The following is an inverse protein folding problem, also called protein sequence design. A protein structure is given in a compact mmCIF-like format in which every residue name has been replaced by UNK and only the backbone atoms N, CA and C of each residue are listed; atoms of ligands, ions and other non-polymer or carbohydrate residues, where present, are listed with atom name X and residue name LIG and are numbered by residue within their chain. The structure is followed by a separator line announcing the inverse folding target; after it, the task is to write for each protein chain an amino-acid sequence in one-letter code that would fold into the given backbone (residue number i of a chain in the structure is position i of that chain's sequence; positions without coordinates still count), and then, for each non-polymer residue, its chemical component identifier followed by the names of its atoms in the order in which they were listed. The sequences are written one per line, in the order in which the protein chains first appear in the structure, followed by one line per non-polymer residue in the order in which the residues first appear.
data_IF_040639091745
#
_entry.id   IF_040639091745
#
_cell.length_a   1.000
_cell.length_b   1.000
_cell.length_c   1.000
_cell.angle_alpha   90.00
_cell.angle_beta   90.00
_cell.angle_gamma   90.00
#
_symmetry.space_group_name_H-M   'P 1'
#
loop_
_entity.id
_entity.type
_entity.pdbx_description
1 polymer ?
#
# COMPACT_ATOMS: atom_id res chain seq x y z
N UNK A 1 14.44 5.55 39.34
CA UNK A 1 13.81 5.27 38.51
C UNK A 1 13.37 6.12 37.30
N UNK A 2 14.06 6.28 35.81
CA UNK A 2 13.78 6.94 35.21
C UNK A 2 12.38 7.01 34.67
N UNK A 3 11.64 7.99 34.61
CA UNK A 3 10.50 7.63 33.95
C UNK A 3 10.78 8.14 32.87
N UNK A 4 11.09 7.41 31.68
CA UNK A 4 11.24 8.41 30.19
C UNK A 4 9.81 8.73 29.98
N UNK A 5 9.79 9.92 29.73
CA UNK A 5 8.64 10.58 29.12
C UNK A 5 8.69 10.50 27.84
N UNK A 6 7.64 9.11 27.41
CA UNK A 6 7.18 8.76 26.39
C UNK A 6 6.77 10.67 25.61
N UNK A 7 7.41 10.72 24.48
CA UNK A 7 7.77 12.50 24.21
C UNK A 7 6.16 11.90 23.06
N UNK A 8 5.42 12.66 23.41
CA UNK A 8 3.62 12.26 23.24
C UNK A 8 3.32 13.08 21.76
N UNK A 9 3.49 11.90 20.69
CA UNK A 9 3.36 12.14 19.29
C UNK A 9 2.07 12.92 19.21
N UNK A 10 1.67 14.15 18.79
CA UNK A 10 0.60 14.63 18.25
C UNK A 10 -0.09 13.57 17.48
N UNK A 11 -0.60 13.31 16.95
CA UNK A 11 -1.00 11.93 16.12
C UNK A 11 -2.31 12.97 15.09
N UNK A 12 -2.06 12.86 13.78
CA UNK A 12 -2.77 13.80 12.88
C UNK A 12 -3.96 13.25 13.72
N UNK A 13 -4.52 14.34 13.02
CA UNK A 13 -6.56 14.00 12.79
C UNK A 13 -7.25 14.76 11.99
N UNK A 14 -8.54 13.90 11.50
CA UNK A 14 -8.91 14.45 10.03
C UNK A 14 -10.62 15.26 10.94
N UNK A 15 -10.69 14.66 11.87
CA UNK A 15 -11.95 15.54 12.33
C UNK A 15 -12.04 14.71 13.99
N UNK A 16 -12.72 15.75 14.85
CA UNK A 16 -12.59 15.40 16.21
C UNK A 16 -13.30 13.81 16.14
N UNK A 17 -11.84 12.98 17.37
CA UNK A 17 -12.38 11.95 17.35
C UNK A 17 -11.98 10.33 16.22
N UNK A 18 -11.44 11.08 15.03
CA UNK A 18 -10.83 10.30 14.02
C UNK A 18 -9.06 10.72 13.88
N UNK A 19 -8.37 10.23 14.65
CA UNK A 19 -7.05 10.05 14.87
C UNK A 19 -6.33 8.95 13.60
N UNK A 20 -5.15 8.92 13.54
CA UNK A 20 -4.23 8.03 12.59
C UNK A 20 -2.89 8.03 12.95
N UNK A 21 -2.36 7.37 13.12
CA UNK A 21 -0.83 6.91 13.05
C UNK A 21 -0.38 6.40 11.87
N UNK A 22 -1.00 5.87 11.12
CA UNK A 22 -0.55 5.18 10.03
C UNK A 22 -0.80 5.61 9.00
N UNK A 23 -0.27 5.92 7.47
CA UNK A 23 -0.75 6.28 6.47
C UNK A 23 -1.06 4.93 5.12
N UNK A 24 -1.47 4.65 4.58
CA UNK A 24 -1.05 3.67 3.25
C UNK A 24 -1.76 4.15 2.52
N UNK A 25 -0.85 3.63 1.26
CA UNK A 25 -1.35 3.58 -0.42
C UNK A 25 -1.62 2.08 -0.60
N UNK A 26 -2.71 2.50 -1.22
CA UNK A 26 -2.76 1.25 -2.34
C UNK A 26 -2.93 0.96 -3.49
N UNK A 27 -2.24 0.14 -4.31
CA UNK A 27 -2.09 0.15 -5.63
C UNK A 27 -2.97 -1.16 -6.06
N UNK A 28 -3.75 -0.83 -6.85
CA UNK A 28 -5.30 -1.95 -7.54
C UNK A 28 -5.19 -2.26 -8.67
N UNK A 29 -5.58 -3.39 -8.94
CA UNK A 29 -6.12 -3.60 -10.26
C UNK A 29 -7.24 -4.71 -10.14
N UNK A 30 -8.44 -5.19 -11.05
CA UNK A 30 -8.56 -6.01 -11.18
C UNK A 30 -7.70 -6.86 -12.09
N UNK A 31 -7.43 -8.28 -11.25
CA UNK A 31 -7.72 -9.56 -12.59
C UNK A 31 -8.66 -10.70 -12.79
N UNK A 32 -7.93 -11.33 -14.07
CA UNK A 32 -8.96 -12.35 -15.29
C UNK A 32 -8.83 -13.59 -14.58
N UNK A 33 -9.83 -14.62 -13.95
CA UNK A 33 -10.16 -15.66 -13.63
C UNK A 33 -9.53 -17.16 -15.06
N UNK A 34 -9.21 -16.08 -16.28
CA UNK A 34 -9.00 -16.84 -17.73
C UNK A 34 -7.66 -17.21 -17.59
N UNK A 35 -7.23 -18.29 -18.36
CA UNK A 35 -5.91 -19.13 -18.56
C UNK A 35 -5.39 -19.15 -17.26
N UNK A 36 -6.07 -20.23 -16.47
CA UNK A 36 -5.78 -20.94 -15.21
C UNK A 36 -5.47 -19.52 -14.32
N UNK A 37 -5.99 -18.07 -14.56
CA UNK A 37 -5.82 -17.05 -13.50
C UNK A 37 -4.26 -16.36 -13.60
N UNK A 38 -3.83 -16.83 -15.27
CA UNK A 38 -2.54 -15.99 -15.57
C UNK A 38 -2.03 -14.31 -15.28
N UNK A 39 -3.33 -14.18 -15.55
CA UNK A 39 -3.02 -12.56 -15.05
C UNK A 39 -2.73 -12.19 -13.41
N UNK A 40 -3.14 -13.18 -12.43
CA UNK A 40 -2.66 -13.23 -11.07
C UNK A 40 -1.00 -13.50 -10.40
N UNK A 41 -0.72 -14.59 -11.84
CA UNK A 41 0.97 -15.04 -11.62
C UNK A 41 1.76 -13.59 -11.73
N UNK A 42 1.27 -13.35 -12.76
CA UNK A 42 2.12 -12.25 -13.53
C UNK A 42 1.88 -10.85 -12.84
N UNK A 43 1.32 -10.63 -12.36
CA UNK A 43 0.91 -9.62 -11.28
C UNK A 43 1.75 -10.11 -9.81
N UNK A 44 2.00 -11.11 -9.52
CA UNK A 44 2.82 -11.95 -8.01
C UNK A 44 4.15 -11.37 -8.81
N UNK A 45 4.62 -11.25 -10.08
CA UNK A 45 6.03 -11.64 -10.43
C UNK A 45 5.93 -9.88 -10.71
N UNK A 46 5.46 -9.16 -10.88
CA UNK A 46 5.53 -7.82 -10.94
C UNK A 46 6.02 -7.27 -9.93
N UNK A 47 5.08 -7.89 -8.85
CA UNK A 47 5.41 -7.47 -7.51
C UNK A 47 6.64 -8.03 -7.10
N UNK A 48 7.01 -9.34 -6.88
CA UNK A 48 7.94 -9.89 -6.77
C UNK A 48 9.57 -8.64 -6.94
N UNK A 49 9.07 -8.14 -8.43
CA UNK A 49 10.17 -6.97 -9.11
C UNK A 49 10.37 -5.94 -8.35
N UNK A 50 9.29 -5.22 -7.72
CA UNK A 50 9.17 -3.88 -7.26
C UNK A 50 9.38 -4.34 -5.70
N UNK A 51 8.97 -5.35 -4.93
CA UNK A 51 9.79 -5.30 -3.54
C UNK A 51 11.26 -4.92 -3.14
N UNK A 52 12.21 -5.12 -3.90
CA UNK A 52 13.27 -4.58 -3.30
C UNK A 52 13.34 -2.92 -3.38
N UNK A 53 12.69 -2.25 -4.42
CA UNK A 53 12.66 -0.80 -3.93
C UNK A 53 10.97 0.20 -2.90
N UNK A 54 10.92 -1.63 -2.95
CA UNK A 54 9.82 -0.90 -1.99
C UNK A 54 10.03 -0.99 0.06
N UNK A 55 10.87 -2.05 -0.32
CA UNK A 55 12.20 -2.32 1.28
C UNK A 55 12.55 -1.28 1.19
N UNK A 56 13.50 -0.37 0.22
CA UNK A 56 14.20 0.95 1.07
C UNK A 56 13.45 2.01 1.71
N UNK A 57 11.77 1.96 1.21
CA UNK A 57 11.28 2.87 2.36
C UNK A 57 11.21 2.52 3.50
N UNK A 58 11.62 3.14 4.47
CA UNK A 58 12.16 3.01 6.22
C UNK A 58 10.87 3.31 7.10
N UNK A 59 10.21 1.92 7.48
CA UNK A 59 9.63 1.80 8.01
C UNK A 59 8.12 1.18 7.43
N UNK A 60 8.38 0.66 6.49
CA UNK A 60 7.16 0.31 5.41
C UNK A 60 6.52 -0.99 5.85
N UNK A 61 5.54 -1.27 5.91
CA UNK A 61 4.45 -2.26 5.78
C UNK A 61 3.95 -2.54 4.38
N UNK A 62 4.15 -3.86 4.12
CA UNK A 62 3.42 -4.53 2.59
C UNK A 62 2.80 -5.52 3.42
N UNK A 63 1.36 -5.26 2.38
CA UNK A 63 0.38 -6.52 2.43
C UNK A 63 -0.16 -6.68 0.70
N UNK A 64 -0.32 -7.75 0.41
CA UNK A 64 -0.90 -8.30 -0.65
C UNK A 64 -2.13 -8.94 -0.37
N UNK A 65 -3.49 -8.04 -0.93
CA UNK A 65 -4.80 -8.40 -0.77
C UNK A 65 -4.98 -9.19 -1.87
N UNK A 66 -5.94 -10.35 -2.18
CA UNK A 66 -6.31 -10.96 -3.49
C UNK A 66 -7.49 -11.34 -2.88
N UNK A 67 -8.99 -10.85 -3.69
CA UNK A 67 -10.14 -11.23 -3.72
C UNK A 67 -10.37 -12.11 -4.51
N UNK A 68 -10.98 -13.29 -4.16
CA UNK A 68 -11.51 -14.27 -5.20
C UNK A 68 -12.64 -14.08 -5.84
N UNK A 69 -13.91 -12.91 -4.76
CA UNK A 69 -15.16 -12.90 -5.29
C UNK A 69 -15.10 -11.58 -6.19
N UNK A 70 -14.19 -10.49 -6.33
CA UNK A 70 -14.42 -9.12 -7.13
C UNK A 70 -13.24 -9.36 -7.35
N UNK A 71 -12.39 -9.90 -7.45
CA UNK A 71 -11.23 -10.05 -8.44
C UNK A 71 -9.92 -8.78 -8.35
N UNK A 72 -10.22 -8.72 -7.26
CA UNK A 72 -9.29 -7.01 -6.40
C UNK A 72 -7.51 -8.30 -6.70
N UNK A 73 -6.67 -7.30 -6.84
CA UNK A 73 -5.43 -7.68 -6.53
C UNK A 73 -4.82 -6.36 -6.21
N UNK A 74 -4.26 -6.49 -4.58
CA UNK A 74 -3.80 -5.07 -4.01
C UNK A 74 -2.68 -5.58 -3.23
N UNK A 75 -1.68 -4.22 -3.61
CA UNK A 75 -0.44 -4.08 -2.44
C UNK A 75 -0.97 -2.60 -2.05
N UNK A 76 -1.13 -2.75 -0.67
CA UNK A 76 -1.02 -2.14 0.40
C UNK A 76 0.09 -1.38 1.17
N UNK A 77 1.10 -0.16 0.93
CA UNK A 77 1.97 -0.35 1.46
C UNK A 77 1.98 1.20 2.52
N UNK A 78 2.51 0.81 3.84
CA UNK A 78 1.55 1.79 4.51
C UNK A 78 3.05 1.97 5.75
N UNK A 79 2.86 3.32 5.83
CA UNK A 79 4.55 4.07 6.52
C UNK A 79 3.39 4.89 7.93
N UNK A 80 4.59 5.07 9.22
CA UNK A 80 3.82 6.10 10.00
C UNK A 80 3.21 7.28 9.32
N UNK A 81 2.39 7.71 9.61
CA UNK A 81 2.26 9.14 9.48
C UNK A 81 3.50 10.02 8.63
N UNK A 82 4.17 10.09 10.11
CA UNK A 82 5.49 11.29 10.34
C UNK A 82 6.36 11.22 9.09
N UNK A 83 6.42 10.04 8.45
CA UNK A 83 7.24 9.46 7.37
C UNK A 83 6.98 9.57 5.93
N UNK A 84 5.23 9.21 5.51
CA UNK A 84 4.60 9.12 4.52
C UNK A 84 4.82 10.41 3.46
N UNK A 85 4.82 11.50 4.47
CA UNK A 85 5.33 12.55 3.47
C UNK A 85 6.66 13.05 2.46
N UNK A 86 7.35 12.18 3.00
CA UNK A 86 8.95 11.92 2.39
C UNK A 86 8.54 11.16 1.47
N UNK A 87 7.96 9.82 1.33
CA UNK A 87 7.68 9.25 0.46
C UNK A 87 6.00 9.69 -1.25
N UNK A 88 5.69 11.08 -0.33
CA UNK A 88 4.78 11.90 -1.33
C UNK A 88 5.70 12.50 -1.89
N UNK A 89 6.89 13.01 -1.55
CA UNK A 89 7.81 13.86 -2.62
C UNK A 89 8.47 13.24 -3.74
N UNK A 90 8.45 12.05 -3.04
CA UNK A 90 9.05 11.32 -4.14
C UNK A 90 8.19 10.76 -5.23
N UNK A 91 6.86 11.02 -5.22
CA UNK A 91 5.79 10.27 -5.97
C UNK A 91 5.56 9.28 -5.87
N UNK A 92 5.44 8.62 -4.61
CA UNK A 92 5.22 7.47 -4.46
C UNK A 92 6.08 5.91 -4.71
N UNK A 93 7.25 6.27 -5.48
CA UNK A 93 8.13 5.83 -6.24
C UNK A 93 8.49 4.18 -5.46
N UNK A 94 8.49 2.94 -5.84
CA UNK A 94 8.41 3.20 -7.42
C UNK A 94 7.13 2.71 -8.06
N UNK A 95 5.69 3.32 -7.12
CA UNK A 95 4.37 3.12 -7.82
C UNK A 95 4.38 3.46 -9.50
N UNK A 96 4.88 4.62 -10.14
CA UNK A 96 4.69 4.52 -11.54
C UNK A 96 5.05 3.89 -12.10
N UNK A 97 6.16 2.88 -11.97
CA UNK A 97 6.83 1.78 -12.81
C UNK A 97 5.77 0.98 -13.36
N UNK A 98 5.72 -0.05 -11.94
CA UNK A 98 4.98 -0.92 -11.44
C UNK A 98 3.09 -0.66 -11.59
N UNK A 99 2.94 0.31 -11.74
CA UNK A 99 1.11 0.74 -12.65
C UNK A 99 1.23 0.97 -13.82
N UNK A 100 2.71 0.68 -14.34
CA UNK A 100 2.82 0.94 -15.95
C UNK A 100 3.32 -0.49 -16.05
N UNK A 101 4.03 -1.37 -15.48
CA UNK A 101 4.02 -2.88 -15.72
C UNK A 101 2.76 -3.14 -15.78
N UNK A 102 1.88 -3.30 -14.68
CA UNK A 102 0.39 -3.97 -14.77
C UNK A 102 -0.65 -3.52 -15.64
N UNK A 103 -0.37 -2.36 -16.13
CA UNK A 103 -1.00 -2.15 -17.14
C UNK A 103 -1.20 -2.95 -18.43
N UNK A 104 0.36 -3.31 -18.57
CA UNK A 104 0.56 -4.33 -19.93
C UNK A 104 0.29 -5.73 -19.64
N UNK A 105 0.05 -6.50 -18.46
CA UNK A 105 -0.68 -7.80 -18.03
C UNK A 105 -1.80 -7.60 -18.73
N UNK A 106 -1.89 -8.81 -19.95
CA UNK A 106 -3.53 -9.89 -20.15
C UNK A 106 -4.16 -9.99 -19.17
N UNK A 107 -5.86 -9.66 -19.39
CA UNK A 107 -6.25 -9.45 -18.48
C UNK A 107 -6.34 -8.88 -16.96
N UNK A 108 -5.47 -7.95 -17.06
CA UNK A 108 -5.72 -6.63 -15.98
C UNK A 108 -6.56 -5.79 -16.43
N UNK A 109 -7.43 -5.23 -15.39
CA UNK A 109 -8.31 -4.06 -15.68
C UNK A 109 -8.26 -2.71 -14.64
N UNK A 110 -8.81 -2.09 -14.45
CA UNK A 110 -9.02 -1.08 -13.59
C UNK A 110 -7.85 -0.77 -12.62
N UNK A 111 -6.94 -0.26 -12.76
CA UNK A 111 -5.63 0.07 -12.25
C UNK A 111 -5.86 1.19 -11.88
N UNK A 112 -6.06 1.20 -10.86
CA UNK A 112 -6.14 2.66 -9.80
C UNK A 112 -4.90 2.98 -8.62
N UNK A 113 -5.01 3.82 -8.03
CA UNK A 113 -4.41 3.92 -6.62
C UNK A 113 -5.24 4.57 -5.62
N UNK A 114 -5.16 4.64 -4.22
CA UNK A 114 -5.94 4.96 -3.41
C UNK A 114 -5.02 5.15 -2.08
N UNK A 115 -5.30 6.87 -1.48
CA UNK A 115 -4.42 6.72 -0.09
C UNK A 115 -5.49 6.93 1.31
N UNK A 116 -5.29 5.73 2.02
CA UNK A 116 -6.42 5.80 3.03
C UNK A 116 -5.42 6.06 4.26
N UNK A 117 -5.94 6.43 5.64
CA UNK A 117 -5.44 6.18 7.12
C UNK A 117 -5.50 4.99 7.92
N UNK A 118 -4.95 4.45 9.13
CA UNK A 118 -5.30 3.21 9.21
C UNK A 118 -5.13 3.98 10.98
N UNK A 119 -5.74 3.37 11.47
CA UNK A 119 -6.10 3.69 13.15
C UNK A 119 -6.32 2.28 13.86
N UNK A 120 -5.35 1.20 14.95
CA UNK A 120 -5.70 0.05 15.19
C UNK A 120 -7.23 0.73 16.34
N UNK A 121 -8.12 -0.31 16.19
CA UNK A 121 -9.56 -0.20 17.01
C UNK A 121 -8.96 -1.54 17.93
N UNK A 122 -9.28 -0.88 19.36
CA UNK A 122 -9.30 -1.87 20.46
C UNK A 122 -10.27 -2.06 20.91
N UNK A 123 -10.33 -3.96 20.73
CA UNK A 123 -11.75 -4.90 20.84
C UNK A 123 -11.52 -5.21 22.11
#
# INVERSE_FOLDING_TARGET
MSQEAKKQKTMPTITEGVDFDTIAREWRCKWSPEDDKKSLQELRKALVEAVPDIKKLDGAKVQRVVCGGCMDFKVIISLPAEKFGEWEKEKFAPEESFLEKIKKIDGVSVVETQTFTLMPVDI
#
